data_IF_592984169335
#
_entry.id   IF_592984169335
#
_cell.length_a   1.000
_cell.length_b   1.000
_cell.length_c   1.000
_cell.angle_alpha   90.00
_cell.angle_beta   90.00
_cell.angle_gamma   90.00
#
_symmetry.space_group_name_H-M   'P 1'
#
loop_
_entity.id
_entity.type
_entity.pdbx_description
1 polymer ?
#
# COMPACT_ATOMS: atom_id res chain seq x y z
N UNK A 1 22.76 2.55 21.34
CA UNK A 1 21.57 1.16 21.43
C UNK A 1 21.58 1.47 23.29
N UNK A 2 19.96 1.37 23.21
CA UNK A 2 19.52 1.49 24.72
C UNK A 2 19.13 0.55 24.91
N UNK A 3 18.64 -0.05 26.52
CA UNK A 3 18.19 -1.39 27.33
C UNK A 3 17.30 -1.66 27.21
N UNK A 4 15.95 -0.52 26.73
CA UNK A 4 14.28 -0.76 26.57
C UNK A 4 14.17 0.24 25.80
N UNK A 5 12.82 -0.11 25.04
CA UNK A 5 12.64 0.37 23.90
C UNK A 5 11.74 1.53 24.05
N UNK A 6 11.10 1.49 25.38
CA UNK A 6 10.64 3.23 26.11
C UNK A 6 11.46 4.32 26.13
N UNK A 7 13.13 3.77 26.16
CA UNK A 7 14.09 4.77 26.53
C UNK A 7 14.38 5.57 25.21
N UNK A 8 14.13 5.17 23.95
CA UNK A 8 14.03 5.71 22.72
C UNK A 8 13.02 6.79 22.42
N UNK A 9 11.99 6.30 23.18
CA UNK A 9 10.70 7.43 22.89
C UNK A 9 10.98 8.38 24.14
N UNK A 10 11.48 8.39 25.28
CA UNK A 10 12.06 9.24 26.54
C UNK A 10 13.23 10.72 25.73
N UNK A 11 14.68 9.75 25.11
CA UNK A 11 15.47 10.36 24.84
C UNK A 11 15.59 11.21 23.47
N UNK A 12 14.97 10.07 22.25
CA UNK A 12 14.63 10.96 20.77
C UNK A 12 14.27 12.55 20.71
N UNK A 13 14.15 13.00 19.94
CA UNK A 13 13.46 14.23 19.30
C UNK A 13 12.64 13.86 18.66
N UNK A 14 13.69 12.83 17.82
CA UNK A 14 12.79 11.91 15.94
C UNK A 14 12.90 10.68 16.30
N UNK A 15 11.54 10.40 15.97
CA UNK A 15 11.11 8.80 15.98
C UNK A 15 11.30 8.06 14.70
N UNK A 16 11.81 7.75 14.07
CA UNK A 16 11.85 6.99 13.09
C UNK A 16 11.80 5.48 13.17
N UNK A 17 10.56 5.33 12.46
CA UNK A 17 10.22 3.46 11.86
C UNK A 17 9.49 3.27 10.61
N UNK A 18 9.82 1.85 10.49
CA UNK A 18 9.01 1.72 9.06
C UNK A 18 7.45 1.73 9.07
N UNK A 19 6.92 1.29 10.52
CA UNK A 19 5.15 1.28 10.18
C UNK A 19 5.23 1.89 11.36
N UNK A 20 3.85 1.83 11.82
CA UNK A 20 3.22 2.38 12.70
C UNK A 20 3.44 2.37 14.01
N UNK A 21 2.91 3.34 14.87
CA UNK A 21 3.41 2.93 16.41
C UNK A 21 2.16 1.76 17.24
N UNK A 22 2.74 0.78 17.89
CA UNK A 22 1.92 -0.25 18.38
C UNK A 22 1.33 0.34 19.18
N UNK A 23 0.33 -0.27 19.98
CA UNK A 23 -0.91 0.18 20.89
C UNK A 23 0.07 0.63 22.00
N UNK A 24 0.90 -0.22 22.64
CA UNK A 24 1.88 -0.25 23.54
C UNK A 24 2.67 1.63 23.90
N UNK A 25 2.63 1.84 22.56
CA UNK A 25 3.99 2.86 21.84
C UNK A 25 3.05 4.12 21.89
N UNK A 26 1.99 4.22 22.06
CA UNK A 26 1.05 5.48 21.85
C UNK A 26 1.27 6.42 22.92
N UNK A 27 1.39 6.14 24.61
CA UNK A 27 1.75 6.55 25.33
C UNK A 27 3.10 7.18 25.57
N UNK A 28 3.47 6.66 25.04
CA UNK A 28 5.31 7.29 24.70
C UNK A 28 5.45 8.31 24.06
N UNK A 29 4.66 9.02 23.02
CA UNK A 29 5.12 9.62 22.35
C UNK A 29 4.54 10.88 23.02
N UNK A 30 5.15 12.28 22.72
CA UNK A 30 5.42 13.43 23.56
C UNK A 30 5.07 14.86 22.82
N UNK A 31 4.41 15.55 23.41
CA UNK A 31 4.27 16.67 22.68
C UNK A 31 6.02 17.56 21.62
N UNK A 32 5.98 17.93 20.98
CA UNK A 32 7.51 18.12 20.13
C UNK A 32 8.32 17.19 19.63
N UNK A 33 7.85 16.23 19.94
CA UNK A 33 8.30 14.94 19.40
C UNK A 33 8.32 15.39 17.91
N UNK A 34 8.96 13.99 16.87
CA UNK A 34 8.77 13.87 15.49
C UNK A 34 8.35 12.54 15.78
N UNK A 35 7.55 12.32 14.41
CA UNK A 35 7.34 10.78 14.31
C UNK A 35 7.40 10.89 12.72
N UNK A 36 8.57 9.94 12.47
CA UNK A 36 8.25 9.59 10.69
C UNK A 36 8.53 7.89 10.07
N UNK A 37 7.28 7.37 9.73
CA UNK A 37 6.71 6.47 9.24
C UNK A 37 5.97 6.40 8.87
N UNK A 38 5.28 5.00 7.98
CA UNK A 38 4.17 4.48 7.46
C UNK A 38 3.02 4.55 8.61
N UNK A 39 2.08 5.40 8.77
CA UNK A 39 1.32 5.36 9.75
C UNK A 39 -0.34 5.11 9.11
N UNK A 40 -0.87 5.05 7.78
CA UNK A 40 -2.05 4.62 7.81
C UNK A 40 -3.27 4.86 8.23
N UNK A 41 -3.24 6.38 8.62
CA UNK A 41 -4.15 7.18 9.95
C UNK A 41 -5.56 6.55 9.29
N UNK A 42 -6.20 6.94 8.16
CA UNK A 42 -7.49 6.55 7.14
C UNK A 42 -8.22 5.33 7.72
N UNK A 43 -7.05 4.18 8.03
CA UNK A 43 -7.25 3.03 8.11
C UNK A 43 -7.96 2.91 9.72
N UNK A 44 -7.57 3.25 10.64
CA UNK A 44 -7.28 3.32 12.04
C UNK A 44 -7.45 4.79 12.83
N UNK A 45 -9.05 4.33 13.03
CA UNK A 45 -9.57 5.94 14.23
C UNK A 45 -8.74 5.94 15.65
N UNK A 46 -8.14 4.97 15.91
CA UNK A 46 -8.23 4.74 17.25
C UNK A 46 -6.45 5.38 16.98
N UNK A 47 -5.53 4.80 16.31
CA UNK A 47 -4.10 5.22 16.31
C UNK A 47 -4.64 7.06 15.43
N UNK A 48 -5.15 7.17 15.24
CA UNK A 48 -5.35 8.66 14.85
C UNK A 48 -5.79 9.67 15.79
N UNK A 49 -6.49 9.32 16.01
CA UNK A 49 -6.78 10.30 17.91
C UNK A 49 -5.84 10.16 19.20
N UNK A 50 -5.09 8.72 18.86
CA UNK A 50 -4.16 8.30 20.13
C UNK A 50 -3.13 9.39 19.71
N UNK A 51 -2.34 9.70 18.15
CA UNK A 51 -1.51 10.58 17.70
C UNK A 51 -1.66 11.50 17.63
N UNK A 52 -2.58 12.46 17.50
CA UNK A 52 -3.29 13.67 17.89
C UNK A 52 -3.24 13.79 19.20
N UNK A 53 -3.44 13.31 20.36
CA UNK A 53 -3.88 13.29 21.29
C UNK A 53 -2.24 13.42 22.50
N UNK A 54 -1.42 12.79 21.63
CA UNK A 54 0.53 12.96 22.13
C UNK A 54 0.50 14.26 22.21
N UNK A 55 0.23 14.97 20.98
CA UNK A 55 1.05 16.23 20.62
C UNK A 55 2.40 16.10 20.22
N UNK A 56 2.62 15.07 19.56
CA UNK A 56 3.62 15.40 18.91
C UNK A 56 3.40 15.35 17.31
N UNK A 57 4.30 15.46 16.40
CA UNK A 57 3.91 15.67 14.96
C UNK A 57 4.51 14.89 14.29
N UNK A 58 3.56 14.26 13.73
CA UNK A 58 3.29 12.69 12.59
C UNK A 58 3.64 13.09 11.38
N UNK A 59 4.68 12.66 10.45
CA UNK A 59 5.10 12.33 9.04
C UNK A 59 4.61 11.54 8.63
N UNK A 60 4.04 11.61 7.60
CA UNK A 60 3.70 10.20 7.17
C UNK A 60 4.67 9.88 6.04
N UNK A 61 5.22 8.81 5.60
CA UNK A 61 5.64 7.92 4.40
C UNK A 61 5.03 8.10 3.11
N UNK A 62 3.79 7.66 3.40
CA UNK A 62 2.66 7.45 2.61
C UNK A 62 2.24 8.98 1.83
N UNK A 63 2.23 9.96 2.38
CA UNK A 63 1.56 11.05 1.81
C UNK A 63 2.95 12.13 1.83
N UNK A 64 4.18 11.90 1.81
CA UNK A 64 5.51 12.61 1.23
C UNK A 64 4.92 12.30 -0.55
N UNK A 65 4.81 13.79 -1.22
CA UNK A 65 4.74 13.82 -2.18
C UNK A 65 5.87 14.86 -2.89
N UNK A 66 6.15 14.61 -4.37
CA UNK A 66 6.95 15.32 -4.75
C UNK A 66 6.58 15.40 -6.38
N UNK A 67 6.09 16.13 -6.96
CA UNK A 67 5.61 16.27 -8.41
C UNK A 67 4.57 15.41 -8.83
N UNK A 68 3.74 14.95 -7.79
CA UNK A 68 2.96 14.22 -8.01
C UNK A 68 2.89 12.55 -7.82
N UNK A 69 4.02 12.11 -7.39
CA UNK A 69 4.43 10.82 -7.07
C UNK A 69 4.98 11.08 -5.50
N UNK A 70 4.91 9.81 -5.10
CA UNK A 70 5.05 9.55 -3.76
C UNK A 70 6.36 8.65 -3.22
N UNK A 71 7.35 9.05 -3.37
CA UNK A 71 8.79 8.91 -3.14
C UNK A 71 9.07 7.96 -2.61
N UNK A 72 8.35 8.13 -0.83
CA UNK A 72 8.34 6.97 0.17
C UNK A 72 7.86 5.93 -0.01
N UNK A 73 6.61 6.00 -0.63
CA UNK A 73 5.77 4.58 -0.99
C UNK A 73 5.96 4.43 -2.00
N UNK A 74 6.61 4.01 -3.24
CA UNK A 74 6.82 4.05 -4.56
C UNK A 74 7.93 2.38 -4.37
N UNK A 75 9.25 2.50 -3.39
CA UNK A 75 9.56 1.55 -3.31
C UNK A 75 8.92 -0.36 -2.84
N UNK A 76 8.06 0.40 -1.84
CA UNK A 76 7.38 -0.57 -1.11
C UNK A 76 6.06 -1.19 -2.13
N UNK A 77 5.33 -0.50 -2.89
CA UNK A 77 4.44 -0.17 -3.62
C UNK A 77 5.12 -0.99 -5.11
N UNK A 78 6.25 -1.11 -5.41
CA UNK A 78 7.30 -1.83 -6.58
C UNK A 78 7.35 -3.38 -5.70
N UNK A 79 7.82 -3.61 -4.82
CA UNK A 79 8.04 -4.66 -3.94
C UNK A 79 6.92 -5.50 -3.83
N UNK A 80 5.56 -5.07 -3.50
CA UNK A 80 4.17 -5.80 -3.40
C UNK A 80 3.58 -6.09 -4.74
N UNK A 81 3.47 -5.04 -5.61
CA UNK A 81 3.52 -5.53 -6.90
C UNK A 81 4.16 -6.59 -7.10
N UNK A 82 5.34 -6.62 -7.72
CA UNK A 82 6.64 -7.83 -8.00
C UNK A 82 5.93 -9.26 -6.96
N UNK A 83 6.03 -9.26 -5.88
CA UNK A 83 5.51 -10.41 -5.20
C UNK A 83 3.96 -10.92 -5.20
N UNK A 84 3.53 -10.31 -5.40
CA UNK A 84 1.70 -10.40 -5.51
C UNK A 84 1.84 -11.50 -6.53
N UNK A 85 2.37 -11.51 -7.60
CA UNK A 85 2.51 -12.22 -8.72
C UNK A 85 3.36 -14.01 -8.41
N UNK A 86 4.25 -13.75 -7.33
CA UNK A 86 5.21 -15.27 -6.65
C UNK A 86 4.14 -16.24 -5.79
N UNK A 87 3.69 -14.97 -4.91
CA UNK A 87 2.55 -15.49 -3.80
C UNK A 87 0.96 -16.02 -4.78
N UNK A 88 0.70 -14.99 -5.59
CA UNK A 88 -0.30 -15.91 -5.88
C UNK A 88 -0.52 -17.29 -6.95
N UNK A 89 0.93 -17.02 -7.82
CA UNK A 89 1.40 -18.00 -8.46
C UNK A 89 1.30 -20.11 -7.46
N UNK A 90 1.61 -19.28 -5.95
CA UNK A 90 2.50 -20.27 -5.34
C UNK A 90 0.42 -20.50 -4.90
N UNK A 91 0.03 -20.07 -4.54
CA UNK A 91 -1.27 -20.38 -4.10
C UNK A 91 -1.85 -20.89 -4.99
N UNK A 92 -1.91 -20.75 -6.55
CA UNK A 92 -2.09 -21.23 -7.38
C UNK A 92 -2.26 -22.94 -7.50
N UNK A 93 -1.38 -23.25 -6.87
CA UNK A 93 -0.98 -24.74 -6.78
C UNK A 93 -1.86 -25.77 -6.44
N UNK A 94 -2.32 -27.15 -7.10
CA UNK A 94 -2.90 -27.71 -6.60
C UNK A 94 -3.47 -27.97 -4.80
N UNK A 95 -2.18 -28.53 -4.41
CA UNK A 95 -1.86 -28.84 -2.64
C UNK A 95 -2.01 -27.71 -2.14
N UNK A 96 -2.37 -26.75 -2.59
CA UNK A 96 -2.36 -25.46 -1.90
C UNK A 96 -3.77 -24.49 -1.74
N UNK A 97 -5.03 -25.66 -2.33
CA UNK A 97 -6.41 -25.48 -2.83
C UNK A 97 -6.44 -24.66 -3.79
N UNK A 98 -5.74 -24.33 -4.56
CA UNK A 98 -5.64 -23.70 -5.75
C UNK A 98 -6.03 -24.32 -7.00
N UNK A 99 -6.18 -24.18 -8.50
CA UNK A 99 -7.02 -24.17 -9.67
C UNK A 99 -5.83 -25.02 -10.48
N UNK A 100 -4.50 -25.33 -10.03
CA UNK A 100 -3.45 -25.90 -10.55
C UNK A 100 -3.18 -25.51 -11.77
N UNK A 101 -3.22 -24.33 -12.29
CA UNK A 101 -2.76 -23.59 -13.38
C UNK A 101 -1.36 -22.64 -13.06
N UNK A 102 -0.38 -23.25 -13.74
CA UNK A 102 0.95 -22.40 -14.16
C UNK A 102 0.97 -20.94 -15.12
N UNK A 103 1.05 -20.02 -14.14
CA UNK A 103 0.63 -18.87 -14.94
C UNK A 103 1.02 -18.58 -16.49
N UNK A 104 2.29 -19.65 -16.95
CA UNK A 104 2.84 -19.21 -18.17
C UNK A 104 2.61 -20.02 -18.73
N UNK A 105 1.63 -21.20 -18.71
CA UNK A 105 1.08 -22.31 -19.73
C UNK A 105 2.68 -23.15 -19.76
N UNK A 106 1.94 -23.67 -20.94
CA UNK A 106 3.59 -24.62 -21.63
C UNK A 106 3.20 -24.61 -23.37
N UNK A 107 3.90 -24.99 -23.72
CA UNK A 107 3.88 -25.72 -25.44
C UNK A 107 2.35 -26.07 -25.40
N UNK A 108 1.37 -25.89 -26.04
CA UNK A 108 0.00 -26.94 -26.10
C UNK A 108 -0.88 -26.37 -25.23
N UNK A 109 -0.75 -25.69 -24.20
CA UNK A 109 -1.54 -25.42 -23.22
C UNK A 109 -1.20 -23.75 -22.85
N UNK A 110 -2.66 -23.06 -22.45
CA UNK A 110 -2.91 -21.65 -22.41
C UNK A 110 -2.23 -21.23 -21.45
N UNK A 111 -1.76 -19.95 -21.00
CA UNK A 111 -0.92 -19.56 -19.91
C UNK A 111 -2.36 -19.22 -18.87
N UNK A 112 -2.04 -18.81 -17.69
CA UNK A 112 -3.15 -18.41 -16.30
C UNK A 112 -3.52 -17.19 -16.82
N UNK A 113 -4.66 -16.81 -16.72
CA UNK A 113 -5.24 -15.29 -16.34
C UNK A 113 -5.29 -14.59 -15.68
N UNK A 114 -4.63 -13.36 -15.31
CA UNK A 114 -3.59 -12.82 -14.56
C UNK A 114 -4.76 -11.13 -14.75
N UNK A 115 -5.53 -10.45 -13.49
CA UNK A 115 -6.35 -9.36 -14.14
C UNK A 115 -5.91 -8.33 -12.51
N UNK A 116 -5.41 -7.37 -12.87
CA UNK A 116 -4.87 -6.57 -12.23
C UNK A 116 -5.88 -5.19 -12.12
N UNK A 117 -6.50 -5.05 -10.82
CA UNK A 117 -7.27 -3.75 -10.48
C UNK A 117 -6.10 -2.31 -10.38
N UNK A 118 -6.05 -1.83 -11.23
CA UNK A 118 -5.43 -0.12 -11.58
C UNK A 118 -4.30 -0.55 -11.88
N UNK A 119 -3.81 0.50 -12.21
CA UNK A 119 -2.61 0.63 -13.55
C UNK A 119 -1.44 1.62 -12.56
N UNK A 120 -1.23 1.49 -11.10
CA UNK A 120 -0.30 2.41 -10.85
C UNK A 120 0.85 1.38 -10.29
N UNK A 121 2.01 2.28 -9.63
CA UNK A 121 3.25 1.39 -9.37
C UNK A 121 2.88 0.32 -9.11
N UNK A 122 1.93 -0.42 -7.91
CA UNK A 122 2.02 -1.62 -8.18
C UNK A 122 1.25 -2.27 -8.99
N UNK A 123 0.44 -2.40 -9.62
CA UNK A 123 -0.15 -3.02 -10.47
C UNK A 123 0.75 -2.87 -11.92
N UNK A 124 1.59 -1.65 -12.13
CA UNK A 124 2.66 -2.05 -13.22
C UNK A 124 3.62 -3.16 -13.04
N UNK A 125 4.08 -3.25 -11.55
CA UNK A 125 5.13 -4.12 -11.44
C UNK A 125 5.07 -5.33 -11.04
N UNK A 126 3.27 -5.63 -10.88
CA UNK A 126 2.53 -6.85 -10.49
C UNK A 126 2.59 -7.40 -12.35
N UNK A 127 2.05 -6.77 -13.21
CA UNK A 127 1.66 -6.84 -14.53
C UNK A 127 2.98 -7.17 -15.34
N UNK A 128 3.81 -6.43 -14.67
CA UNK A 128 5.22 -6.72 -15.44
C UNK A 128 6.04 -8.23 -15.08
N UNK A 129 5.47 -8.35 -13.77
CA UNK A 129 5.75 -9.71 -13.56
C UNK A 129 5.60 -10.84 -14.31
N UNK A 130 3.79 -10.47 -14.11
CA UNK A 130 2.95 -11.52 -14.74
C UNK A 130 3.49 -11.89 -16.22
N UNK A 131 3.11 -10.90 -16.96
CA UNK A 131 3.61 -10.71 -18.41
C UNK A 131 5.33 -11.75 -18.85
N UNK A 132 6.05 -11.08 -17.55
CA UNK A 132 7.39 -12.23 -17.89
C UNK A 132 7.17 -13.30 -17.95
N UNK A 133 6.52 -13.94 -16.83
CA UNK A 133 5.97 -15.67 -16.87
C UNK A 133 5.30 -15.99 -18.38
N UNK A 134 4.88 -15.24 -18.64
CA UNK A 134 4.53 -15.67 -19.61
C UNK A 134 2.31 -15.73 -19.70
N UNK A 135 2.14 -15.33 -18.37
CA UNK A 135 0.48 -14.94 -18.19
C UNK A 135 -0.10 -13.99 -19.22
N UNK A 136 -1.31 -14.81 -19.30
CA UNK A 136 -2.35 -14.00 -20.30
C UNK A 136 -2.79 -12.90 -18.94
N UNK A 137 -2.55 -11.47 -19.21
CA UNK A 137 -2.62 -10.14 -18.27
C UNK A 137 -3.76 -8.94 -18.74
N UNK A 138 -4.56 -9.02 -17.70
CA UNK A 138 -5.28 -7.72 -18.19
C UNK A 138 -5.34 -6.71 -17.47
N UNK A 139 -5.33 -5.19 -17.53
CA UNK A 139 -4.76 -4.19 -16.52
C UNK A 139 -6.51 -3.55 -16.26
N UNK A 140 -6.95 -3.65 -15.33
CA UNK A 140 -8.24 -2.48 -14.93
C UNK A 140 -7.94 -1.03 -14.77
N UNK A 141 -7.96 0.36 -15.24
CA UNK A 141 -7.93 1.44 -15.32
C UNK A 141 -8.31 2.49 -15.33
N UNK A 142 -8.78 3.64 -14.78
CA UNK A 142 -9.41 4.61 -14.86
C UNK A 142 -9.48 5.56 -15.47
N UNK A 143 -8.09 5.84 -15.11
CA UNK A 143 -7.27 6.89 -16.29
C UNK A 143 -6.47 6.63 -17.44
N UNK A 144 -7.33 7.11 -18.96
CA UNK A 144 -6.94 6.59 -20.49
C UNK A 144 -5.68 7.30 -20.38
N UNK A 145 -4.73 8.30 -19.85
CA UNK A 145 -3.34 8.37 -20.19
C UNK A 145 -2.42 7.75 -19.65
N UNK A 146 -2.76 6.55 -18.27
CA UNK A 146 -2.11 5.61 -18.17
C UNK A 146 -2.47 4.61 -18.54
N UNK A 147 -3.33 3.94 -19.59
CA UNK A 147 -4.18 3.33 -20.03
C UNK A 147 -3.24 3.20 -21.43
N UNK A 148 -3.09 4.52 -22.43
CA UNK A 148 -1.66 4.88 -23.18
C UNK A 148 -0.87 4.48 -22.89
N UNK A 149 -0.19 4.70 -22.14
CA UNK A 149 1.20 4.26 -21.38
C UNK A 149 1.06 2.63 -21.46
N UNK A 150 0.45 2.16 -20.13
CA UNK A 150 0.39 0.31 -20.05
C UNK A 150 0.25 -0.12 -21.79
N UNK A 151 -0.50 0.33 -22.42
CA UNK A 151 -0.61 -0.29 -23.68
C UNK A 151 0.51 -0.55 -24.66
N UNK A 152 1.65 0.46 -24.85
CA UNK A 152 2.75 0.99 -25.55
C UNK A 152 3.89 0.15 -24.69
N UNK A 153 3.58 0.18 -23.01
CA UNK A 153 5.30 -0.39 -22.52
C UNK A 153 5.05 -1.39 -21.73
N UNK A 154 3.75 -2.26 -22.17
CA UNK A 154 3.17 -3.67 -21.05
C UNK A 154 3.27 -4.78 -22.17
N UNK A 155 3.30 -6.15 -22.36
CA UNK A 155 2.60 -6.45 -23.18
C UNK A 155 1.43 -7.35 -22.66
N UNK A 156 0.55 -6.38 -22.03
CA UNK A 156 -0.62 -6.69 -21.56
C UNK A 156 -2.13 -6.28 -22.24
N UNK A 157 -2.89 -6.69 -21.65
CA UNK A 157 -3.98 -6.39 -22.34
C UNK A 157 -4.54 -4.69 -21.33
N UNK A 158 -5.26 -3.97 -21.68
CA UNK A 158 -5.76 -2.63 -20.80
C UNK A 158 -7.47 -2.73 -21.08
N UNK A 159 -8.34 -2.48 -20.12
CA UNK A 159 -9.41 -1.91 -20.00
C UNK A 159 -9.96 -0.97 -19.11
N UNK A 160 -10.95 -0.36 -19.38
CA UNK A 160 -11.62 0.42 -18.65
C UNK A 160 -12.04 0.20 -17.07
N UNK A 161 -11.81 0.19 -16.11
CA UNK A 161 -12.54 -0.11 -14.62
C UNK A 161 -13.81 0.18 -14.72
N UNK A 162 -14.38 -0.28 -15.09
CA UNK A 162 -16.10 -0.47 -14.87
C UNK A 162 -16.64 -2.21 -14.15
N UNK A 163 -17.28 -2.01 -13.44
CA UNK A 163 -18.21 -3.22 -12.88
C UNK A 163 -18.61 -4.10 -13.75
N UNK A 164 -18.85 -3.60 -15.13
CA UNK A 164 -19.43 -4.37 -16.33
C UNK A 164 -18.22 -5.26 -16.74
N UNK A 165 -17.23 -4.36 -17.24
CA UNK A 165 -15.49 -5.25 -17.90
C UNK A 165 -15.18 -6.15 -16.49
N UNK A 166 -15.25 -5.88 -14.84
CA UNK A 166 -14.34 -6.65 -14.11
C UNK A 166 -16.17 -8.05 -14.14
N UNK A 167 -16.99 -7.76 -14.27
CA UNK A 167 -18.07 -9.05 -14.10
C UNK A 167 -17.86 -10.05 -15.04
N UNK A 168 -17.34 -9.56 -16.24
CA UNK A 168 -17.01 -10.23 -17.61
C UNK A 168 -15.64 -11.02 -17.33
N UNK A 169 -14.80 -10.97 -16.77
CA UNK A 169 -13.29 -11.11 -16.50
C UNK A 169 -13.39 -12.51 -15.70
N UNK A 170 -14.37 -11.98 -14.63
CA UNK A 170 -13.81 -12.77 -13.42
C UNK A 170 -14.40 -14.41 -13.25
N UNK A 171 -15.21 -14.84 -14.38
CA UNK A 171 -15.66 -15.96 -14.52
C UNK A 171 -13.97 -17.09 -15.16
N UNK A 172 -13.57 -16.45 -15.78
CA UNK A 172 -11.95 -17.28 -16.06
C UNK A 172 -10.94 -16.51 -15.23
N UNK A 173 -10.63 -15.60 -14.60
CA UNK A 173 -9.28 -15.38 -13.99
C UNK A 173 -8.87 -16.44 -12.96
N UNK A 174 -7.56 -16.60 -13.00
CA UNK A 174 -6.72 -17.38 -11.99
C UNK A 174 -6.49 -17.09 -11.19
N UNK A 175 -5.66 -15.53 -11.19
CA UNK A 175 -5.31 -14.97 -9.97
C UNK A 175 -5.58 -13.19 -10.69
N UNK A 176 -6.32 -12.73 -9.18
CA UNK A 176 -7.18 -11.27 -8.88
C UNK A 176 -6.16 -10.22 -8.09
N UNK A 177 -5.24 -9.23 -8.71
CA UNK A 177 -4.77 -8.45 -8.05
C UNK A 177 -5.37 -7.15 -7.85
N UNK A 178 -5.71 -7.20 -6.52
CA UNK A 178 -5.86 -5.53 -6.09
C UNK A 178 -4.98 -4.50 -5.69
N UNK A 179 -4.35 -3.61 -6.95
CA UNK A 179 -3.67 -2.89 -6.62
C UNK A 179 -3.81 -0.96 -7.11
N UNK A 180 -5.18 -0.94 -6.37
CA UNK A 180 -5.87 0.24 -6.30
C UNK A 180 -5.18 1.25 -5.04
N UNK A 181 -4.92 2.48 -5.10
CA UNK A 181 -4.63 3.01 -4.28
C UNK A 181 -5.21 4.50 -4.34
N UNK A 182 -5.43 5.17 -3.01
CA UNK A 182 -5.96 6.38 -3.06
C UNK A 182 -4.87 7.32 -2.24
N UNK A 183 -4.03 8.37 -2.69
CA UNK A 183 -3.01 8.82 -1.82
C UNK A 183 -3.77 9.14 -0.04
N UNK A 184 -3.23 8.48 1.08
CA UNK A 184 -4.02 9.08 2.04
C UNK A 184 -5.40 9.12 2.72
N UNK A 185 -5.98 8.10 1.90
CA UNK A 185 -7.31 7.63 2.09
C UNK A 185 -7.79 5.85 1.83
N UNK A 186 -8.94 5.22 2.18
CA UNK A 186 -8.89 4.21 2.24
C UNK A 186 -9.18 4.34 0.87
N UNK A 187 -9.13 2.92 0.70
CA UNK A 187 -9.40 2.36 -0.91
C UNK A 187 -10.64 1.97 -1.22
N UNK A 188 -10.91 1.79 -2.29
CA UNK A 188 -12.38 2.14 -2.75
C UNK A 188 -12.31 0.42 -2.54
N UNK A 189 -13.85 0.04 -2.98
CA UNK A 189 -14.11 -1.39 -2.62
C UNK A 189 -14.27 -1.80 -4.23
N UNK A 190 -14.02 -2.79 -4.77
CA UNK A 190 -14.36 -2.84 -6.21
C UNK A 190 -14.30 -3.99 -6.88
N UNK A 191 -14.75 -5.20 -5.90
CA UNK A 191 -14.81 -6.18 -5.88
C UNK A 191 -16.12 -6.61 -4.81
N UNK A 192 -17.25 -6.77 -5.12
CA UNK A 192 -18.37 -7.06 -3.90
C UNK A 192 -18.12 -8.53 -3.85
N UNK A 193 -19.03 -8.87 -2.50
CA UNK A 193 -19.29 -10.25 -1.67
C UNK A 193 -20.15 -10.66 -3.63
N UNK A 194 -21.03 -10.42 -4.18
CA UNK A 194 -21.72 -11.16 -5.23
C UNK A 194 -21.07 -11.60 -5.94
N UNK A 195 -19.84 -10.62 -6.48
CA UNK A 195 -18.98 -10.55 -7.47
C UNK A 195 -17.90 -12.31 -7.02
N UNK A 196 -17.72 -12.72 -6.28
CA UNK A 196 -16.72 -13.47 -5.63
C UNK A 196 -17.87 -14.78 -6.01
N UNK A 197 -18.93 -14.89 -6.26
CA UNK A 197 -19.94 -15.82 -6.52
C UNK A 197 -19.60 -16.23 -8.46
N UNK A 198 -19.14 -15.37 -9.07
CA UNK A 198 -18.48 -15.24 -10.82
C UNK A 198 -17.24 -16.33 -10.75
N UNK A 199 -16.41 -16.13 -9.53
CA UNK A 199 -15.12 -17.15 -9.87
C UNK A 199 -15.47 -18.19 -9.79
N UNK A 200 -14.02 -18.65 -9.96
CA UNK A 200 -14.29 -20.45 -10.02
C UNK A 200 -13.12 -20.63 -8.74
N UNK A 201 -14.12 -21.68 -7.74
CA UNK A 201 -13.21 -22.32 -6.75
C UNK A 201 -11.95 -22.93 -6.98
N UNK A 202 -10.40 -22.16 -6.12
CA UNK A 202 -9.37 -21.96 -6.19
C UNK A 202 -8.93 -21.38 -6.99
N UNK A 203 -9.53 -19.71 -7.33
CA UNK A 203 -8.44 -18.90 -7.77
C UNK A 203 -8.26 -18.12 -6.76
N UNK A 204 -7.26 -17.52 -6.92
CA UNK A 204 -5.94 -16.60 -6.00
C UNK A 204 -6.70 -14.99 -5.95
N UNK A 205 -6.87 -14.26 -5.37
CA UNK A 205 -7.12 -13.04 -5.01
C UNK A 205 -5.81 -12.54 -3.91
N UNK A 206 -5.10 -11.77 -4.73
CA UNK A 206 -3.89 -11.31 -3.62
C UNK A 206 -4.31 -9.48 -3.78
N UNK A 207 -4.75 -9.00 -2.44
CA UNK A 207 -5.08 -7.73 -2.14
C UNK A 207 -3.97 -6.72 -1.66
N UNK A 208 -3.37 -6.04 -2.08
CA UNK A 208 -2.03 -5.28 -1.79
C UNK A 208 -2.64 -4.02 -1.19
N UNK A 209 -3.44 -3.56 -1.67
CA UNK A 209 -4.32 -2.58 -1.40
C UNK A 209 -4.59 -2.54 0.33
N UNK A 210 -4.72 -4.20 1.22
CA UNK A 210 -4.82 -4.30 2.40
C UNK A 210 -5.08 -3.00 3.49
N UNK A 211 -3.49 -2.73 3.81
CA UNK A 211 -3.07 -1.91 4.36
C UNK A 211 -3.46 -0.61 4.47
N UNK A 212 -4.52 -0.69 3.38
CA UNK A 212 -5.50 0.98 3.22
C UNK A 212 -7.26 0.58 3.29
N UNK A 213 -7.05 -1.27 4.34
CA UNK A 213 -8.69 -1.30 4.08
C UNK A 213 -9.00 -2.63 3.26
N UNK A 214 -8.11 -2.28 2.07
CA UNK A 214 -8.44 -3.69 1.07
C UNK A 214 -9.32 -3.10 -0.50
N UNK A 215 -9.21 -3.38 -1.34
CA UNK A 215 -10.50 -2.95 -2.59
C UNK A 215 -11.12 -3.92 -2.86
N UNK A 216 -11.41 -5.10 -1.98
CA UNK A 216 -12.98 -6.04 -2.11
C UNK A 216 -13.34 -6.22 -0.89
N UNK A 217 -14.48 -6.41 -0.58
CA UNK A 217 -15.31 -6.22 0.36
C UNK A 217 -15.23 -7.61 1.30
N UNK A 218 -14.26 -8.58 0.32
CA UNK A 218 -14.12 -10.20 1.65
C UNK A 218 -12.71 -9.65 2.31
N UNK A 219 -12.11 -8.46 1.89
CA UNK A 219 -10.91 -8.68 1.77
C UNK A 219 -10.50 -8.08 3.62
N UNK A 220 -9.85 -9.29 3.95
CA UNK A 220 -9.67 -9.10 6.02
C UNK A 220 -7.82 -9.29 6.41
N UNK A 221 -7.42 -8.35 7.03
CA UNK A 221 -6.00 -8.31 7.18
C UNK A 221 -5.70 -9.63 7.47
N UNK A 222 -4.11 -10.09 6.62
CA UNK A 222 -3.55 -11.26 7.58
C UNK A 222 -2.32 -11.52 8.04
N UNK A 223 -1.26 -12.21 8.37
CA UNK A 223 -0.25 -11.45 8.51
C UNK A 223 0.83 -13.26 7.96
N UNK A 224 1.70 -12.72 8.09
CA UNK A 224 2.49 -13.85 7.35
C UNK A 224 2.88 -15.19 7.51
N UNK A 225 2.82 -15.60 8.81
CA UNK A 225 2.56 -17.01 9.63
C UNK A 225 1.15 -17.40 9.16
N UNK A 226 -0.04 -16.65 8.84
CA UNK A 226 -1.04 -17.13 8.50
C UNK A 226 -1.31 -16.43 7.20
N UNK A 227 -1.18 -16.62 6.08
CA UNK A 227 -0.95 -15.75 4.74
C UNK A 227 -2.37 -15.31 4.32
N UNK A 228 -2.54 -16.81 4.24
CA UNK A 228 -4.33 -16.90 3.31
C UNK A 228 -5.67 -17.16 4.31
N UNK A 229 -6.48 -17.39 3.57
CA UNK A 229 -7.36 -17.83 4.17
C UNK A 229 -8.54 -18.02 2.79
N UNK A 230 -9.51 -19.15 2.59
CA UNK A 230 -10.52 -18.89 2.00
C UNK A 230 -12.21 -18.45 2.24
N UNK A 231 -12.70 -18.01 1.18
CA UNK A 231 -13.99 -17.39 1.30
C UNK A 231 -14.80 -17.49 0.01
N UNK A 232 -16.12 -18.39 0.00
CA UNK A 232 -16.60 -19.25 -1.37
C UNK A 232 -15.85 -19.04 -2.24
N UNK A 233 -15.14 -20.59 -1.59
CA UNK A 233 -14.19 -21.11 -2.37
C UNK A 233 -12.78 -20.35 -2.82
N UNK A 234 -12.73 -19.25 -2.59
CA UNK A 234 -11.56 -18.12 -2.96
C UNK A 234 -10.84 -18.14 -2.16
N UNK A 235 -9.10 -17.89 -2.88
CA UNK A 235 -7.99 -18.12 -1.96
C UNK A 235 -7.82 -16.53 -1.77
N UNK A 236 -7.60 -16.00 -0.58
CA UNK A 236 -7.38 -14.76 -0.37
C UNK A 236 -5.77 -14.32 0.21
N UNK A 237 -5.04 -13.71 -0.10
CA UNK A 237 -3.65 -13.59 0.22
C UNK A 237 -3.66 -11.84 0.53
N UNK A 238 -4.24 -11.22 2.15
CA UNK A 238 -4.23 -10.09 2.28
C UNK A 238 -3.33 -9.91 3.17
N UNK A 239 -2.12 -9.75 3.25
CA UNK A 239 -1.27 -9.98 3.89
C UNK A 239 -0.86 -8.50 4.49
N UNK A 240 -0.65 -8.36 5.60
CA UNK A 240 -0.61 -6.63 5.92
C UNK A 240 0.61 -6.34 5.87
N UNK A 241 1.21 -5.44 5.00
CA UNK A 241 3.14 -5.19 4.86
C UNK A 241 3.64 -6.30 3.78
N UNK A 242 3.01 -6.71 2.76
CA UNK A 242 3.88 -7.74 1.89
C UNK A 242 5.12 -7.28 1.73
N UNK A 243 5.43 -6.49 1.73
CA UNK A 243 7.42 -6.08 1.37
C UNK A 243 7.97 -6.29 2.54
N UNK A 244 7.69 -6.90 3.84
CA UNK A 244 8.38 -7.50 4.96
C UNK A 244 9.02 -8.76 4.71
N UNK A 245 8.46 -9.43 4.04
CA UNK A 245 8.93 -11.00 3.08
C UNK A 245 10.24 -10.80 3.17
N UNK A 246 10.57 -9.58 2.12
CA UNK A 246 11.90 -9.29 1.76
C UNK A 246 12.34 -8.40 2.17
N UNK A 247 12.32 -8.80 3.54
CA UNK A 247 13.28 -7.33 4.66
C UNK A 247 14.22 -6.62 4.04
N UNK A 248 15.52 -7.82 3.76
CA UNK A 248 16.79 -7.44 3.08
C UNK A 248 16.49 -6.08 1.65
N UNK A 249 15.28 -6.66 1.11
CA UNK A 249 15.25 -5.64 -0.62
C UNK A 249 14.55 -4.60 0.15
N UNK A 250 13.66 -4.85 0.79
CA UNK A 250 12.71 -3.77 1.20
C UNK A 250 13.31 -2.31 2.74
N UNK A 251 14.58 -3.18 3.00
CA UNK A 251 15.21 -2.19 3.53
C UNK A 251 15.59 -1.19 3.10
N UNK A 252 17.13 -1.90 2.37
CA UNK A 252 18.00 -0.91 1.36
C UNK A 252 16.99 0.27 0.11
N UNK A 253 16.20 -0.56 -0.28
CA UNK A 253 15.15 -0.18 -1.02
C UNK A 253 14.58 1.48 -0.65
N UNK A 254 13.73 1.18 0.61
CA UNK A 254 13.22 2.47 1.83
C UNK A 254 14.24 3.40 2.27
N UNK A 255 15.58 2.69 2.77
CA UNK A 255 16.89 3.60 3.26
C UNK A 255 17.29 4.69 1.79
N UNK A 256 17.55 4.02 0.81
CA UNK A 256 17.94 4.80 -0.28
C UNK A 256 16.68 6.15 -0.24
N UNK A 257 15.42 6.11 -0.39
CA UNK A 257 14.70 7.20 -0.58
C UNK A 257 14.27 7.61 0.94
N UNK A 258 14.66 7.54 1.94
CA UNK A 258 14.24 8.23 3.29
C UNK A 258 15.03 8.89 3.30
N UNK A 259 16.78 8.41 3.36
CA UNK A 259 17.96 9.03 4.43
C UNK A 259 17.67 10.34 4.27
N UNK A 260 17.81 11.35 3.29
CA UNK A 260 17.70 12.73 3.04
C UNK A 260 16.73 13.42 3.53
N UNK A 261 15.57 12.71 3.61
CA UNK A 261 14.12 13.45 4.86
C UNK A 261 14.72 12.78 6.08
N UNK A 262 15.19 12.22 6.17
CA UNK A 262 15.46 11.89 7.63
C UNK A 262 16.47 12.46 8.31
N UNK A 263 17.74 13.41 7.07
CA UNK A 263 18.73 14.04 7.72
C UNK A 263 18.50 15.11 7.62
N UNK A 264 17.28 15.86 7.12
CA UNK A 264 16.44 16.99 6.97
C UNK A 264 16.06 17.58 7.90
N UNK A 265 15.14 16.04 8.72
CA UNK A 265 14.61 16.54 9.78
C UNK A 265 15.13 16.34 11.23
N UNK A 266 16.26 15.66 11.26
CA UNK A 266 17.62 15.90 12.12
C UNK A 266 18.11 16.89 12.59
N UNK A 267 18.50 18.06 11.30
CA UNK A 267 19.82 18.89 11.33
C UNK A 267 18.88 20.11 11.12
N UNK A 268 17.66 20.12 11.24
CA UNK A 268 16.66 21.41 10.85
C UNK A 268 15.32 21.42 11.67
N UNK A 269 15.12 22.60 12.03
CA UNK A 269 13.47 22.76 12.28
C UNK A 269 12.89 22.45 11.18
N UNK A 270 11.90 21.59 11.79
CA UNK A 270 10.37 21.52 10.72
C UNK A 270 10.26 22.24 9.32
N UNK A 271 9.93 23.52 9.83
CA UNK A 271 9.65 24.60 8.97
C UNK A 271 11.25 24.69 8.10
N UNK A 272 12.47 24.81 8.29
CA UNK A 272 13.18 24.53 7.65
C UNK A 272 13.44 23.45 6.52
N UNK A 273 13.15 22.18 7.45
CA UNK A 273 13.27 21.00 6.96
C UNK A 273 12.33 20.90 5.17
N UNK A 274 11.01 21.40 6.02
CA UNK A 274 10.33 21.24 4.92
C UNK A 274 10.55 22.57 3.63
N UNK A 275 11.27 23.67 3.83
CA UNK A 275 11.72 24.79 3.11
C UNK A 275 13.15 23.62 1.79
N UNK A 276 13.43 23.05 2.62
CA UNK A 276 14.60 22.20 1.73
C UNK A 276 14.14 20.96 1.09
N UNK A 277 13.00 20.48 1.67
CA UNK A 277 12.01 19.48 0.98
C UNK A 277 10.80 19.15 0.92
N UNK A 278 10.29 20.20 0.34
CA UNK A 278 8.58 20.69 0.05
C UNK A 278 7.84 19.64 0.30
N UNK A 279 8.52 18.15 -0.30
CA UNK A 279 7.09 17.00 -0.51
C UNK A 279 6.78 16.78 1.42
N UNK A 280 7.83 17.30 2.35
CA UNK A 280 7.35 17.39 3.60
C UNK A 280 6.15 17.53 4.05
N UNK A 281 6.25 18.86 3.41
CA UNK A 281 4.52 19.37 3.95
C UNK A 281 3.46 18.75 3.88
N UNK A 282 3.41 17.43 2.30
CA UNK A 282 2.16 16.65 2.34
C UNK A 282 2.36 15.43 3.21
N UNK A 283 3.47 15.03 3.68
CA UNK A 283 3.45 14.28 5.07
C UNK A 283 3.14 14.17 6.35
N UNK A 284 3.13 15.76 6.62
CA UNK A 284 2.38 16.07 7.86
C UNK A 284 1.53 15.65 8.05
N UNK A 285 0.88 14.31 8.38
CA UNK A 285 -0.26 14.14 9.29
C UNK A 285 -1.18 14.88 9.96
N UNK A 286 0.06 15.09 11.32
CA UNK A 286 -0.29 15.72 12.31
C UNK A 286 0.30 16.93 12.79
N UNK A 287 -0.15 17.94 13.21
CA UNK A 287 0.63 18.78 14.02
C UNK A 287 -0.09 19.35 14.83
N UNK A 288 0.74 19.74 15.89
CA UNK A 288 -0.05 20.45 17.36
C UNK A 288 -1.22 19.83 17.68
N UNK A 289 -1.43 18.33 17.86
CA UNK A 289 -2.75 17.90 18.39
C UNK A 289 -3.78 17.61 17.55
N UNK A 290 -3.55 18.40 15.96
CA UNK A 290 -4.21 18.37 14.89
C UNK A 290 -4.24 17.56 13.46
N UNK A 291 -5.33 16.72 12.87
CA UNK A 291 -5.41 16.03 12.02
C UNK A 291 -5.13 17.18 10.69
N UNK A 292 -4.14 17.29 10.08
CA UNK A 292 -3.65 18.24 8.91
C UNK A 292 -3.96 17.74 7.53
N UNK A 293 -3.38 16.34 7.53
CA UNK A 293 -3.64 15.26 6.19
C UNK A 293 -5.71 15.21 5.81
N UNK A 294 -5.99 16.21 5.46
CA UNK A 294 -7.60 16.36 4.27
C UNK A 294 -8.35 15.15 4.70
N UNK A 295 -7.83 14.08 3.89
CA UNK A 295 -8.29 12.52 3.44
C UNK A 295 -8.10 11.37 4.79
N UNK A 296 -7.90 11.87 5.52
CA UNK A 296 -7.62 11.40 7.16
C UNK A 296 -8.71 12.13 7.66
N UNK A 297 -8.57 13.01 8.08
CA UNK A 297 -9.36 13.73 8.59
C UNK A 297 -10.98 13.63 8.13
N UNK A 298 -11.57 13.52 6.93
CA UNK A 298 -12.72 13.29 6.01
C UNK A 298 -13.02 12.01 6.65
N UNK A 299 -12.10 10.66 6.10
CA UNK A 299 -12.29 9.29 6.89
C UNK A 299 -13.23 9.26 8.01
N UNK A 300 -12.55 10.49 9.10
CA UNK A 300 -13.02 10.19 10.51
C UNK A 300 -14.04 11.27 11.02
N UNK A 301 -14.21 11.88 9.83
CA UNK A 301 -14.95 12.81 10.03
C UNK A 301 -14.57 13.96 11.33
N UNK A 302 -13.07 14.45 11.15
CA UNK A 302 -12.77 15.09 12.43
C UNK A 302 -12.40 16.66 11.58
N UNK A 303 -12.08 17.78 12.08
CA UNK A 303 -11.80 19.01 11.55
C UNK A 303 -10.04 18.88 10.84
N UNK A 304 -10.03 19.69 9.72
CA UNK A 304 -8.67 19.67 8.85
C UNK A 304 -7.61 21.07 9.90
N UNK A 305 -6.65 20.96 10.62
CA UNK A 305 -5.94 21.49 10.92
C UNK A 305 -4.81 22.14 9.54
N UNK A 306 -4.67 23.50 10.40
CA UNK A 306 -3.96 24.21 9.25
C UNK A 306 -2.17 24.05 9.92
N UNK A 307 -1.30 23.74 8.94
CA UNK A 307 0.03 23.78 9.01
C UNK A 307 0.12 25.36 9.00
N UNK A 308 1.54 25.98 9.92
CA UNK A 308 2.18 26.88 9.91
C UNK A 308 2.47 27.19 8.57
N UNK A 309 2.38 28.60 7.81
CA UNK A 309 3.15 29.11 6.42
C UNK A 309 4.65 29.56 6.42
N UNK A 310 4.94 27.94 6.90
CA UNK A 310 6.50 27.77 6.56
C UNK A 310 7.19 27.91 4.79
N UNK A 311 7.78 29.15 5.00
CA UNK A 311 8.36 29.71 3.48
C UNK A 311 9.33 28.65 3.00
N UNK A 312 9.74 28.64 1.50
CA UNK A 312 10.60 27.76 0.89
C UNK A 312 11.70 29.06 0.82
N UNK A 313 12.89 28.61 0.90
CA UNK A 313 13.99 29.56 0.99
C UNK A 313 14.55 29.59 -0.41
#
# INVERSE_FOLDING_TARGET
>A
VVARHEDIFEQAGLVVKVKEPLREEWGLLRKGQLLFAYLHLAADRELTEALAGSGATCVAYETVEVRGRLPLLEPMSEIAGRMSIIVGGYFLERHKGGKGVLLGGVPGVLPGKVVVLGGGTSGVNAARMATGLGADVTILEVDFERMRFLDVTMGAHTLYSSEANLSELLPTVDLLVGAVLVPGARAPKLVTREMLGLMRAGTVLVDIAIDQGGCMESSRATTHDNPVYEEEGIIHYCVANMPGAYARTATQALVNVTACYVEALADYTLGEAVARQPGLRGGIAIHDGKVTCRAVAEAHGMEVGELPPWQAC
#
